data_IF_440775505350
#
_entry.id   IF_440775505350
#
_cell.length_a   1.000
_cell.length_b   1.000
_cell.length_c   1.000
_cell.angle_alpha   90.00
_cell.angle_beta   90.00
_cell.angle_gamma   90.00
#
_symmetry.space_group_name_H-M   'P 1'
#
loop_
_entity.id
_entity.type
_entity.pdbx_description
1 polymer ?
#
# COMPACT_ATOMS: atom_id res chain seq x y z
N UNK A 1 53.19 17.42 1.96
CA UNK A 1 52.96 16.33 2.49
C UNK A 1 51.33 15.83 1.93
N UNK A 2 51.28 14.87 1.17
CA UNK A 2 49.99 14.33 1.32
C UNK A 2 49.56 13.51 2.86
N UNK A 3 48.34 13.62 2.95
CA UNK A 3 47.58 12.48 3.06
C UNK A 3 46.32 11.95 2.91
N UNK A 4 45.81 11.98 1.66
CA UNK A 4 44.45 11.23 1.48
C UNK A 4 43.89 9.75 2.13
N UNK A 5 42.77 9.69 2.76
CA UNK A 5 41.97 8.23 2.57
C UNK A 5 40.86 8.77 3.02
N UNK A 6 40.07 9.09 2.47
CA UNK A 6 39.09 7.68 1.86
C UNK A 6 37.76 7.55 2.73
N UNK A 7 36.78 7.76 2.21
CA UNK A 7 35.38 7.24 2.53
C UNK A 7 35.03 6.14 2.05
N UNK A 8 35.01 5.23 2.70
CA UNK A 8 34.73 3.49 2.82
C UNK A 8 33.69 3.32 1.53
N UNK A 9 34.48 2.42 0.77
CA UNK A 9 33.62 2.45 -0.64
C UNK A 9 32.30 1.23 -0.41
N UNK A 10 32.60 0.51 0.55
CA UNK A 10 31.32 -0.24 1.25
C UNK A 10 30.32 0.09 2.59
N UNK A 11 29.16 0.82 2.08
CA UNK A 11 28.53 1.71 3.06
C UNK A 11 27.40 0.75 3.07
N UNK A 12 26.91 0.03 1.85
CA UNK A 12 25.92 -1.32 1.81
C UNK A 12 26.54 -2.48 1.66
N UNK A 13 26.86 -3.88 2.70
CA UNK A 13 27.21 -5.14 2.08
C UNK A 13 26.12 -5.90 1.55
N UNK A 14 26.23 -6.11 0.23
CA UNK A 14 25.17 -6.12 -0.57
C UNK A 14 23.78 -5.68 -1.20
N UNK A 15 23.96 -4.88 -1.58
CA UNK A 15 23.64 -3.89 -2.39
C UNK A 15 23.28 -5.38 -3.36
N UNK A 16 22.01 -5.34 -4.45
CA UNK A 16 22.01 -6.26 -5.53
C UNK A 16 21.77 -7.60 -5.66
N UNK A 17 21.18 -8.14 -4.41
CA UNK A 17 20.39 -9.75 -3.84
C UNK A 17 19.50 -10.03 -4.78
N UNK A 18 18.56 -8.58 -5.55
CA UNK A 18 17.31 -8.62 -6.20
C UNK A 18 18.25 -8.35 -7.56
N UNK A 19 18.02 -9.35 -8.37
CA UNK A 19 18.42 -8.94 -9.77
C UNK A 19 17.77 -8.71 -10.42
N UNK A 20 17.17 -7.85 -11.18
CA UNK A 20 16.49 -6.94 -11.79
C UNK A 20 15.86 -7.33 -13.08
N UNK A 21 14.81 -6.99 -13.96
CA UNK A 21 14.84 -6.97 -15.12
C UNK A 21 15.82 -6.42 -15.92
N UNK A 22 16.47 -6.90 -17.35
CA UNK A 22 17.36 -7.05 -18.11
C UNK A 22 17.04 -5.79 -18.63
N UNK A 23 15.51 -6.02 -19.58
CA UNK A 23 15.19 -4.56 -20.59
C UNK A 23 14.94 -3.90 -19.70
N UNK A 24 14.87 -3.47 -18.75
CA UNK A 24 14.81 -2.36 -17.80
C UNK A 24 15.89 -1.58 -17.60
N UNK A 25 17.18 -2.15 -17.15
CA UNK A 25 18.40 -2.22 -16.92
C UNK A 25 19.05 -1.49 -18.49
N UNK A 26 18.42 -2.03 -19.20
CA UNK A 26 18.97 -1.67 -20.66
C UNK A 26 18.50 -0.26 -20.80
N UNK A 27 17.31 -0.03 -21.11
CA UNK A 27 16.40 1.05 -21.07
C UNK A 27 16.89 2.34 -20.40
N UNK A 28 17.07 1.58 -18.63
CA UNK A 28 17.84 2.85 -17.76
C UNK A 28 19.16 3.69 -18.49
N UNK A 29 20.20 2.70 -18.98
CA UNK A 29 21.16 3.04 -19.55
C UNK A 29 20.94 3.89 -21.12
N UNK A 30 19.96 3.26 -21.79
CA UNK A 30 19.90 4.34 -23.07
C UNK A 30 18.89 5.30 -22.58
N UNK A 31 18.58 5.52 -21.45
CA UNK A 31 18.72 6.91 -21.35
C UNK A 31 19.45 7.78 -20.26
N UNK A 32 21.32 7.71 -20.49
CA UNK A 32 22.03 7.68 -19.55
C UNK A 32 22.48 7.72 -18.27
N UNK A 33 21.52 6.79 -18.17
CA UNK A 33 22.47 5.93 -16.44
C UNK A 33 23.91 5.47 -16.56
N UNK A 34 24.60 5.55 -15.41
CA UNK A 34 25.43 4.45 -16.00
C UNK A 34 25.08 3.25 -14.77
N UNK A 35 26.05 2.43 -15.55
CA UNK A 35 25.74 0.60 -15.26
C UNK A 35 25.45 0.26 -13.78
N UNK A 36 25.90 0.74 -12.89
CA UNK A 36 25.37 0.81 -11.52
C UNK A 36 23.82 1.05 -11.26
N UNK A 37 23.66 2.43 -11.70
CA UNK A 37 22.21 3.13 -11.78
C UNK A 37 21.76 2.49 -12.38
N UNK A 38 21.21 1.85 -13.68
CA UNK A 38 20.60 1.23 -14.10
C UNK A 38 20.07 -0.32 -13.49
N UNK A 39 21.25 -1.03 -12.89
CA UNK A 39 21.22 -2.30 -11.73
C UNK A 39 20.14 -1.66 -10.85
N UNK A 40 20.37 -0.44 -10.55
CA UNK A 40 19.69 0.09 -9.32
C UNK A 40 18.18 0.13 -9.68
N UNK A 41 18.20 0.45 -10.97
CA UNK A 41 16.91 0.60 -11.25
C UNK A 41 15.95 -0.62 -11.27
N UNK A 42 16.52 -1.01 -12.19
CA UNK A 42 16.09 -2.48 -12.08
C UNK A 42 15.81 -3.40 -10.50
N UNK A 43 16.68 -3.63 -10.10
CA UNK A 43 16.49 -3.97 -8.56
C UNK A 43 15.28 -3.35 -7.61
N UNK A 44 15.10 -1.69 -8.05
CA UNK A 44 14.33 -1.21 -7.18
C UNK A 44 12.93 -1.79 -7.72
N UNK A 45 12.69 -1.82 -9.56
CA UNK A 45 11.24 -2.49 -9.47
C UNK A 45 11.32 -3.79 -9.00
N UNK A 46 12.02 -4.56 -9.02
CA UNK A 46 11.99 -5.85 -8.75
C UNK A 46 11.65 -6.01 -7.34
N UNK A 47 11.96 -5.77 -6.60
CA UNK A 47 11.43 -5.35 -5.14
C UNK A 47 10.41 -4.40 -4.93
N UNK A 48 9.94 -3.38 -5.70
CA UNK A 48 8.49 -2.97 -5.59
C UNK A 48 7.51 -3.56 -6.07
N UNK A 49 8.13 -4.88 -7.37
CA UNK A 49 6.90 -6.00 -7.45
C UNK A 49 6.73 -6.86 -6.75
N UNK A 50 7.70 -7.65 -5.58
CA UNK A 50 7.45 -7.98 -4.75
C UNK A 50 6.22 -7.66 -3.51
N UNK A 51 6.57 -6.44 -3.10
CA UNK A 51 5.96 -5.58 -2.57
C UNK A 51 4.49 -5.28 -2.40
N UNK A 52 4.64 -5.17 -3.78
CA UNK A 52 2.84 -4.86 -4.41
C UNK A 52 2.76 -6.06 -4.51
N UNK A 53 2.90 -7.03 -4.62
CA UNK A 53 2.91 -8.40 -4.78
C UNK A 53 1.79 -8.72 -3.58
N UNK A 54 2.57 -8.92 -2.35
CA UNK A 54 2.56 -8.91 -1.01
C UNK A 54 1.32 -8.39 -0.83
N UNK A 55 1.34 -6.97 -0.99
CA UNK A 55 0.36 -6.28 -0.42
C UNK A 55 -1.11 -6.58 -1.05
N UNK A 56 -0.87 -7.33 -2.68
CA UNK A 56 -2.33 -7.19 -3.28
C UNK A 56 -3.18 -8.63 -2.68
N UNK A 57 -2.18 -9.42 -2.34
CA UNK A 57 -2.48 -10.70 -1.93
C UNK A 57 -3.16 -10.85 -0.96
N UNK A 58 -2.71 -10.17 0.20
CA UNK A 58 -3.45 -9.93 1.41
C UNK A 58 -2.91 -10.44 2.61
N UNK A 59 -1.21 -11.30 2.32
CA UNK A 59 -1.11 -12.73 3.04
C UNK A 59 -1.05 -12.20 4.31
N UNK A 60 -0.58 -10.91 5.08
CA UNK A 60 -0.77 -10.51 6.55
C UNK A 60 -2.23 -10.61 7.05
N UNK A 61 -3.29 -10.16 5.88
CA UNK A 61 -4.68 -9.86 7.16
C UNK A 61 -5.07 -11.54 6.77
N UNK A 62 -4.88 -12.38 5.73
CA UNK A 62 -5.21 -13.53 5.53
C UNK A 62 -4.79 -14.42 6.98
N UNK A 63 -3.29 -14.29 7.18
CA UNK A 63 -2.49 -14.48 8.04
C UNK A 63 -2.98 -14.22 9.61
N UNK A 64 -3.84 -13.20 9.67
CA UNK A 64 -4.34 -12.53 11.16
C UNK A 64 -5.83 -13.06 11.33
N UNK A 65 -6.38 -13.12 10.06
CA UNK A 65 -7.87 -13.43 10.31
C UNK A 65 -7.82 -15.09 10.55
N UNK A 66 -6.76 -15.55 10.13
CA UNK A 66 -6.88 -17.64 10.46
C UNK A 66 -6.73 -17.81 11.62
N UNK A 67 -6.20 -16.59 12.67
CA UNK A 67 -5.41 -16.71 13.83
C UNK A 67 -6.87 -16.47 14.47
N UNK A 68 -7.36 -15.03 14.68
CA UNK A 68 -8.22 -14.23 14.95
C UNK A 68 -9.41 -14.42 15.54
N UNK A 69 -10.26 -14.89 14.06
CA UNK A 69 -11.29 -15.19 13.68
C UNK A 69 -11.91 -15.66 12.18
N UNK A 70 -11.37 -17.01 11.99
CA UNK A 70 -11.30 -17.42 11.04
C UNK A 70 -12.72 -17.69 10.05
N UNK A 71 -13.94 -17.05 10.48
CA UNK A 71 -15.21 -16.55 9.65
C UNK A 71 -15.13 -15.64 9.28
N UNK A 72 -14.13 -14.91 9.53
CA UNK A 72 -13.75 -12.91 8.60
C UNK A 72 -13.00 -13.42 7.28
N UNK A 73 -13.53 -12.90 6.25
CA UNK A 73 -12.40 -12.66 5.08
C UNK A 73 -12.13 -11.27 5.79
N UNK A 74 -11.41 -11.43 4.32
CA UNK A 74 -10.19 -10.04 3.93
C UNK A 74 -11.01 -9.15 4.13
N UNK A 75 -11.91 -8.75 2.98
CA UNK A 75 -12.83 -7.75 2.88
C UNK A 75 -13.68 -6.71 4.07
N UNK A 76 -14.40 -8.22 4.72
CA UNK A 76 -14.29 -7.74 6.07
C UNK A 76 -13.55 -6.91 7.01
N UNK A 77 -12.42 -7.59 7.61
CA UNK A 77 -11.45 -6.33 7.95
C UNK A 77 -10.70 -5.14 6.95
N UNK A 78 -11.16 -5.14 5.78
CA UNK A 78 -11.03 -3.60 5.03
C UNK A 78 -12.05 -2.89 5.50
N UNK A 79 -13.31 -3.50 5.49
CA UNK A 79 -14.31 -2.73 5.85
C UNK A 79 -14.36 -2.59 7.38
N UNK A 80 -13.68 -3.02 8.00
CA UNK A 80 -13.92 -2.65 9.72
C UNK A 80 -12.63 -1.80 10.09
N UNK A 81 -11.53 -1.77 8.80
CA UNK A 81 -10.72 -0.63 9.15
C UNK A 81 -10.91 0.59 8.10
N UNK A 82 -12.14 0.66 7.56
CA UNK A 82 -13.06 1.58 6.96
C UNK A 82 -13.93 2.59 7.91
N UNK A 83 -14.00 1.64 8.41
CA UNK A 83 -15.45 1.92 10.24
C UNK A 83 -14.43 2.82 11.18
N UNK A 84 -13.22 2.19 11.55
CA UNK A 84 -12.36 2.50 12.41
C UNK A 84 -11.67 3.82 11.90
N UNK A 85 -11.94 4.75 11.18
CA UNK A 85 -11.74 5.80 10.21
C UNK A 85 -10.14 6.27 10.31
N UNK A 86 -9.19 4.96 10.21
CA UNK A 86 -7.90 4.95 9.89
C UNK A 86 -7.40 5.15 8.78
N UNK A 87 -6.21 6.33 9.11
CA UNK A 87 -5.52 8.12 8.32
C UNK A 87 -5.21 7.38 7.02
N UNK A 88 -4.93 5.79 7.07
CA UNK A 88 -4.43 5.25 5.76
C UNK A 88 -6.10 5.48 4.66
N UNK A 89 -7.10 5.47 5.02
CA UNK A 89 -8.07 5.35 4.42
C UNK A 89 -9.13 6.95 4.42
N UNK A 90 -8.91 7.84 4.78
CA UNK A 90 -9.23 9.16 4.78
C UNK A 90 -8.21 9.87 5.96
N UNK A 91 -8.02 11.42 5.15
CA UNK A 91 -7.22 12.60 5.90
C UNK A 91 -8.26 13.27 7.24
N UNK A 92 -9.70 13.13 7.02
CA UNK A 92 -10.60 13.09 7.84
C UNK A 92 -11.24 12.64 8.95
N UNK A 93 -10.98 13.00 9.77
CA UNK A 93 -11.22 12.46 11.01
C UNK A 93 -12.44 12.42 11.73
N UNK A 94 -13.28 13.72 11.37
CA UNK A 94 -14.51 13.71 11.23
C UNK A 94 -15.67 13.39 10.66
N UNK A 95 -15.88 12.65 9.76
CA UNK A 95 -16.96 12.34 8.84
C UNK A 95 -17.66 11.00 9.63
N UNK A 96 -18.87 11.21 9.45
CA UNK A 96 -19.81 9.67 9.86
C UNK A 96 -19.53 8.83 8.29
N UNK A 97 -19.20 7.62 9.19
CA UNK A 97 -19.10 6.32 8.41
C UNK A 97 -20.10 5.62 7.82
N UNK A 98 -20.97 6.48 6.60
CA UNK A 98 -22.13 5.83 5.89
C UNK A 98 -21.55 4.60 5.10
N UNK A 99 -22.74 3.60 4.95
CA UNK A 99 -22.02 2.50 3.67
C UNK A 99 -21.77 2.90 2.22
N UNK A 100 -22.13 4.11 1.91
CA UNK A 100 -21.85 4.75 0.65
C UNK A 100 -20.22 5.36 0.78
N UNK A 101 -19.54 5.76 2.39
CA UNK A 101 -18.29 6.22 2.42
C UNK A 101 -17.43 4.74 2.18
N UNK A 102 -18.12 3.72 2.81
CA UNK A 102 -17.46 2.70 2.85
C UNK A 102 -17.42 1.66 1.66
N UNK A 103 -18.32 2.24 0.36
CA UNK A 103 -17.86 1.87 -1.14
C UNK A 103 -16.84 2.60 -1.65
N UNK A 104 -17.09 4.24 -1.49
CA UNK A 104 -16.33 4.42 -1.99
C UNK A 104 -14.62 4.64 -1.29
N UNK A 105 -14.41 4.51 -0.02
CA UNK A 105 -13.16 4.15 0.57
C UNK A 105 -12.74 2.60 -0.08
N UNK A 106 -13.17 1.59 -0.18
CA UNK A 106 -12.79 0.26 -0.30
C UNK A 106 -12.78 0.28 -2.03
N UNK A 107 -13.32 1.39 -3.09
CA UNK A 107 -13.53 1.24 -4.35
C UNK A 107 -14.36 -0.01 -4.72
N UNK A 108 -15.48 -0.06 -4.05
CA UNK A 108 -16.06 -1.28 -4.28
C UNK A 108 -17.88 -1.02 -4.55
N UNK A 109 -18.67 -1.80 -5.39
CA UNK A 109 -19.73 -1.55 -5.26
C UNK A 109 -20.41 -1.59 -4.37
N UNK A 110 -21.60 0.04 -4.19
CA UNK A 110 -22.29 -0.11 -3.27
C UNK A 110 -23.40 -1.10 -2.31
N UNK A 111 -23.67 -2.01 -3.26
CA UNK A 111 -24.42 -3.25 -3.04
C UNK A 111 -23.99 -4.42 -1.78
N UNK A 112 -22.24 -4.43 -2.57
CA UNK A 112 -20.82 -4.83 -1.93
C UNK A 112 -20.80 -4.85 -0.82
N UNK A 113 -20.45 -3.02 -0.65
CA UNK A 113 -20.40 -2.52 0.93
C UNK A 113 -21.35 -3.06 1.31
N UNK A 114 -22.96 -2.70 0.98
CA UNK A 114 -23.71 -2.97 2.48
C UNK A 114 -23.91 -4.66 2.31
N UNK A 115 -23.85 -5.05 1.71
CA UNK A 115 -23.45 -6.62 2.48
C UNK A 115 -22.63 -7.09 3.24
N UNK A 116 -21.17 -6.62 3.16
CA UNK A 116 -20.36 -6.49 4.12
C UNK A 116 -20.66 -6.09 5.17
N UNK A 117 -21.03 -4.78 4.85
CA UNK A 117 -21.41 -3.92 6.30
C UNK A 117 -22.68 -4.64 7.27
N UNK A 118 -23.80 -5.42 6.69
CA UNK A 118 -24.47 -5.94 7.26
C UNK A 118 -24.13 -7.40 8.04
N UNK A 119 -22.92 -8.03 7.38
CA UNK A 119 -22.30 -9.33 7.90
C UNK A 119 -21.52 -8.88 9.20
N UNK A 120 -20.41 -7.96 8.93
CA UNK A 120 -20.21 -6.85 10.12
C UNK A 120 -20.70 -6.98 11.23
N UNK A 121 -22.27 -6.33 11.10
CA UNK A 121 -22.79 -5.93 12.03
C UNK A 121 -23.77 -6.99 12.69
N UNK A 122 -24.13 -8.21 12.03
CA UNK A 122 -24.53 -9.63 12.68
C UNK A 122 -23.43 -10.17 13.55
N UNK A 123 -22.31 -10.09 12.50
CA UNK A 123 -20.98 -11.04 13.60
C UNK A 123 -20.12 -10.05 14.86
N UNK A 124 -21.35 -8.83 15.04
CA UNK A 124 -21.24 -8.06 16.44
C UNK A 124 -19.69 -7.07 16.43
N UNK A 125 -19.50 -7.02 14.94
CA UNK A 125 -17.86 -5.61 14.78
C UNK A 125 -18.66 -4.85 14.34
N UNK A 126 -19.52 -4.37 14.56
CA UNK A 126 -19.98 -2.95 13.58
C UNK A 126 -21.67 -3.08 14.61
N UNK A 127 -22.20 -1.82 14.28
CA UNK A 127 -23.64 -1.38 15.06
C UNK A 127 -23.96 -0.34 13.86
N UNK A 128 -25.19 -0.25 13.84
CA UNK A 128 -25.99 1.14 13.00
C UNK A 128 -26.39 1.47 14.16
N UNK A 129 -26.14 3.23 13.65
CA UNK A 129 -26.54 4.49 14.98
C UNK A 129 -27.41 5.10 13.70
N UNK A 130 -28.30 6.51 14.68
CA UNK A 130 -28.48 7.23 13.53
C UNK A 130 -27.90 8.08 13.75
N UNK A 131 -27.53 8.87 12.01
CA UNK A 131 -26.27 9.95 11.94
C UNK A 131 -27.01 11.37 12.78
N UNK A 132 -26.54 11.54 13.07
CA UNK A 132 -26.18 13.15 13.63
C UNK A 132 -26.41 14.58 12.45
N UNK A 133 -26.22 14.26 11.89
CA UNK A 133 -26.46 15.47 10.62
C UNK A 133 -28.05 15.12 9.92
N UNK A 134 -28.27 13.51 9.65
CA UNK A 134 -29.30 13.41 9.09
C UNK A 134 -30.32 12.31 9.47
N UNK A 135 -31.27 11.98 10.06
CA UNK A 135 -32.02 11.36 10.89
C UNK A 135 -32.26 10.28 10.18
N UNK A 136 -32.71 10.38 8.93
CA UNK A 136 -32.83 9.45 7.41
C UNK A 136 -31.33 8.73 7.54
N UNK A 137 -30.10 9.02 7.80
CA UNK A 137 -28.85 8.38 7.26
C UNK A 137 -28.76 7.01 8.21
N UNK A 138 -28.44 6.15 8.02
CA UNK A 138 -27.54 5.44 8.95
C UNK A 138 -26.10 5.15 9.24
N UNK A 139 -25.76 5.35 9.78
CA UNK A 139 -24.08 5.84 10.46
C UNK A 139 -23.71 4.06 11.03
N UNK A 140 -22.59 3.45 10.35
CA UNK A 140 -21.77 2.33 11.30
C UNK A 140 -20.55 3.38 12.06
N UNK A 141 -20.85 2.33 13.22
CA UNK A 141 -19.50 2.88 14.46
C UNK A 141 -18.88 0.93 14.69
N UNK A 142 -17.89 1.16 14.87
CA UNK A 142 -16.95 -0.11 15.71
C UNK A 142 -18.23 -0.87 17.18
N UNK A 143 -18.02 -1.71 17.52
CA UNK A 143 -18.56 -2.57 18.91
C UNK A 143 -17.05 -2.24 19.16
N UNK A 144 -17.10 -2.66 20.62
CA UNK A 144 -15.80 -2.59 21.39
C UNK A 144 -14.98 -4.12 21.12
N UNK A 145 -15.92 -4.85 20.42
CA UNK A 145 -15.40 -6.30 20.10
C UNK A 145 -14.10 -5.70 18.01
N UNK A 146 -15.13 -4.80 17.43
CA UNK A 146 -14.43 -3.80 16.72
C UNK A 146 -13.14 -3.57 16.35
N UNK A 147 -13.25 -2.56 17.82
CA UNK A 147 -12.22 -2.02 18.08
C UNK A 147 -11.18 -2.60 18.67
N UNK A 148 -11.34 -3.63 19.21
CA UNK A 148 -10.34 -4.11 20.00
C UNK A 148 -9.32 -4.87 18.71
N UNK A 149 -10.12 -5.94 17.68
CA UNK A 149 -9.65 -6.03 16.07
C UNK A 149 -8.69 -5.28 15.89
N UNK A 150 -9.42 -4.10 15.36
CA UNK A 150 -8.43 -2.73 14.65
C UNK A 150 -6.99 -2.61 15.52
N UNK A 151 -7.51 -2.85 16.67
CA UNK A 151 -6.15 -2.01 17.46
C UNK A 151 -5.16 -3.03 17.44
N UNK A 152 -5.40 -4.18 17.88
CA UNK A 152 -4.67 -5.53 17.60
C UNK A 152 -3.84 -6.08 16.24
N UNK A 153 -4.67 -5.39 15.14
CA UNK A 153 -4.42 -5.82 13.81
C UNK A 153 -3.15 -4.55 13.98
N UNK A 154 -3.42 -2.90 13.94
CA UNK A 154 -2.65 -1.70 13.80
C UNK A 154 -1.50 -2.18 14.34
N UNK A 155 -1.83 -2.46 15.99
CA UNK A 155 -0.33 -2.72 16.97
C UNK A 155 0.68 -3.80 16.48
N UNK A 156 0.11 -5.01 15.84
CA UNK A 156 1.06 -5.85 15.53
C UNK A 156 1.90 -5.61 14.26
N UNK A 157 0.82 -4.99 12.69
CA UNK A 157 1.70 -4.60 11.98
C UNK A 157 2.48 -3.52 12.34
N UNK A 158 2.46 -2.72 13.15
CA UNK A 158 3.57 -1.78 13.88
C UNK A 158 4.85 -2.02 13.96
N UNK A 159 4.62 -3.26 14.81
CA UNK A 159 5.47 -3.99 15.86
C UNK A 159 6.47 -4.50 14.52
N UNK A 160 5.89 -5.16 13.62
CA UNK A 160 6.29 -6.51 12.69
C UNK A 160 7.53 -4.76 11.69
N UNK A 161 6.18 -3.75 11.51
CA UNK A 161 7.33 -3.12 10.60
C UNK A 161 8.49 -2.13 11.52
N UNK A 162 8.07 -1.84 12.84
CA UNK A 162 9.34 -1.14 13.74
C UNK A 162 10.35 -2.48 14.08
N UNK A 163 9.85 -3.49 14.13
CA UNK A 163 10.72 -4.33 14.17
C UNK A 163 11.97 -5.01 13.17
N UNK A 164 11.36 -4.69 11.63
CA UNK A 164 11.93 -4.65 10.03
C UNK A 164 13.08 -4.01 10.32
N UNK A 165 13.18 -2.99 11.12
CA UNK A 165 13.79 -1.52 10.83
C UNK A 165 14.78 -1.51 11.68
N UNK A 166 14.91 -1.85 13.12
CA UNK A 166 15.11 -1.84 14.02
C UNK A 166 17.07 -2.51 14.28
N UNK A 167 17.11 -3.07 13.24
CA UNK A 167 18.40 -3.08 13.10
C UNK A 167 18.78 -2.59 12.20
N UNK A 168 18.44 -1.77 11.36
CA UNK A 168 19.16 -0.64 11.01
C UNK A 168 20.16 0.36 11.06
N UNK A 169 20.55 1.22 11.15
CA UNK A 169 21.61 2.32 11.74
C UNK A 169 20.41 3.53 11.56
N UNK A 170 20.71 4.45 12.13
CA UNK A 170 19.97 5.35 12.29
C UNK A 170 20.58 6.77 11.00
N UNK A 171 21.33 6.59 10.47
CA UNK A 171 21.33 7.31 9.24
C UNK A 171 21.00 6.35 8.20
N UNK A 172 20.88 5.24 7.89
CA UNK A 172 20.20 4.36 7.05
C UNK A 172 18.52 4.73 7.17
N UNK A 173 18.09 4.34 8.16
CA UNK A 173 17.08 4.76 8.70
C UNK A 173 16.48 6.20 7.94
N UNK A 174 17.36 7.18 8.32
CA UNK A 174 16.86 8.75 7.63
C UNK A 174 17.14 8.85 6.27
N UNK A 175 18.34 8.12 5.60
CA UNK A 175 18.42 8.17 4.11
C UNK A 175 16.99 7.52 3.66
N UNK A 176 16.70 5.81 3.71
CA UNK A 176 15.88 5.80 3.27
C UNK A 176 14.78 6.40 3.43
N UNK A 177 13.68 7.15 4.70
CA UNK A 177 12.76 7.76 4.71
C UNK A 177 12.42 9.24 3.85
N UNK A 178 13.91 9.54 3.32
CA UNK A 178 14.08 10.68 2.53
C UNK A 178 13.49 10.05 0.91
N UNK A 179 14.55 9.46 0.90
CA UNK A 179 14.92 8.43 -1.01
C UNK A 179 13.35 7.80 -1.31
N UNK A 180 12.51 7.50 0.02
CA UNK A 180 11.01 6.67 -0.34
C UNK A 180 10.57 7.50 -0.38
N UNK A 181 10.38 8.95 0.37
CA UNK A 181 9.27 9.86 0.29
C UNK A 181 9.57 10.37 -1.47
N UNK A 182 10.77 10.89 -1.49
CA UNK A 182 11.10 11.40 -3.18
C UNK A 182 10.59 10.25 -4.48
N UNK A 183 10.78 8.94 -3.58
CA UNK A 183 10.27 8.08 -4.79
C UNK A 183 8.63 8.07 -4.49
N UNK A 184 7.97 8.18 -3.36
CA UNK A 184 6.31 7.77 -3.50
C UNK A 184 5.68 9.73 -4.26
N UNK A 185 6.77 10.61 -4.29
CA UNK A 185 6.31 11.39 -5.32
C UNK A 185 5.62 11.18 -6.45
N UNK A 186 6.41 10.15 -7.32
CA UNK A 186 6.00 10.15 -8.97
C UNK A 186 4.73 8.94 -9.01
N UNK A 187 4.70 8.59 -7.80
CA UNK A 187 3.61 7.30 -7.48
C UNK A 187 2.42 7.62 -7.55
N UNK A 188 2.03 8.96 -6.47
CA UNK A 188 1.05 9.98 -6.00
C UNK A 188 1.02 10.90 -7.54
N UNK A 189 1.47 11.13 -8.40
CA UNK A 189 1.40 12.01 -9.33
C UNK A 189 0.09 11.17 -9.99
N UNK A 190 -1.05 11.88 -10.16
CA UNK A 190 -2.25 11.30 -10.85
C UNK A 190 -2.52 11.90 -12.57
N UNK A 191 -1.45 13.02 -12.44
CA UNK A 191 -1.82 13.65 -13.78
C UNK A 191 -0.50 12.65 -14.54
N UNK A 192 0.43 12.34 -14.04
CA UNK A 192 1.65 11.34 -14.42
C UNK A 192 1.04 10.10 -14.82
N UNK A 193 0.35 9.63 -14.04
CA UNK A 193 -0.35 8.07 -13.91
C UNK A 193 -1.10 7.96 -15.58
N UNK A 194 -2.21 9.14 -15.26
CA UNK A 194 -2.99 8.78 -16.63
C UNK A 194 -2.03 9.51 -17.88
N UNK A 195 -1.26 10.01 -17.68
CA UNK A 195 -0.56 10.39 -18.95
C UNK A 195 0.32 8.74 -19.63
N UNK A 196 0.95 8.46 -18.87
CA UNK A 196 1.11 6.77 -18.24
C UNK A 196 0.54 5.80 -19.31
N UNK A 197 -0.69 5.97 -18.95
CA UNK A 197 -1.97 5.08 -19.17
C UNK A 197 -2.14 5.16 -20.79
N UNK A 198 -1.90 6.54 -21.09
CA UNK A 198 -2.25 7.00 -22.62
C UNK A 198 -0.94 6.46 -23.51
N UNK A 199 0.13 6.65 -22.88
CA UNK A 199 1.28 6.09 -23.31
C UNK A 199 1.47 4.55 -23.97
N UNK A 200 0.77 3.41 -22.71
CA UNK A 200 1.04 2.13 -22.80
C UNK A 200 -0.10 1.67 -23.92
N UNK A 201 -1.60 2.52 -24.10
CA UNK A 201 -2.22 2.67 -24.77
C UNK A 201 -2.12 2.63 -26.24
N UNK A 202 -1.03 3.64 -26.06
CA UNK A 202 -0.54 4.34 -27.81
C UNK A 202 0.13 3.14 -28.49
N UNK A 203 0.85 2.98 -27.48
CA UNK A 203 2.61 1.67 -27.83
C UNK A 203 1.70 0.11 -28.05
N UNK A 204 0.41 -0.14 -27.75
CA UNK A 204 -0.48 -1.30 -27.60
C UNK A 204 -1.05 -1.03 -29.13
N UNK A 205 -1.72 0.08 -29.73
CA UNK A 205 -2.64 0.85 -30.91
C UNK A 205 -1.43 0.23 -31.91
N UNK A 206 0.12 0.84 -31.57
CA UNK A 206 1.15 0.62 -32.48
C UNK A 206 1.72 -0.74 -32.73
N UNK A 207 1.65 -1.62 -31.85
CA UNK A 207 1.94 -3.08 -31.83
C UNK A 207 1.00 -3.51 -32.52
N UNK A 208 -0.40 -3.43 -32.91
CA UNK A 208 -1.26 -4.67 -33.64
C UNK A 208 -0.54 -4.12 -35.21
N UNK A 209 -0.35 -5.05 -35.64
CA UNK A 209 -0.37 -4.66 -37.61
C UNK A 209 -1.80 -4.13 -37.76
N UNK A 210 -2.25 -3.33 -38.56
CA UNK A 210 -3.62 -3.45 -39.24
C UNK A 210 -3.62 -4.90 -40.09
N UNK A 211 -4.73 -5.76 -39.80
CA UNK A 211 -5.02 -7.35 -40.46
C UNK A 211 -5.45 -6.73 -41.18
N UNK A 212 -5.07 -6.51 -42.60
CA UNK A 212 -5.95 -6.66 -44.17
C UNK A 212 -6.16 -7.62 -44.13
#
# INVERSE_FOLDING_TARGET
MSSNASGSPDRFPALFQTRGDRDLADLARGSGLSEPAAEAVAAIDAVMSKVRRSIQRRDFGRMILARVDPSLEVSHLDAIGAIANNPVFSDNQQDEVTVGLIAERLEIDPSRASRISADLVERGYACRVASQRDARRIRLKLTPKGERLVAAVRQTKWRIFAGSLAQWDEQDLVTFATLLERFAGWVMDEAGMKRSADAVKQLMDEMLPETK
#
